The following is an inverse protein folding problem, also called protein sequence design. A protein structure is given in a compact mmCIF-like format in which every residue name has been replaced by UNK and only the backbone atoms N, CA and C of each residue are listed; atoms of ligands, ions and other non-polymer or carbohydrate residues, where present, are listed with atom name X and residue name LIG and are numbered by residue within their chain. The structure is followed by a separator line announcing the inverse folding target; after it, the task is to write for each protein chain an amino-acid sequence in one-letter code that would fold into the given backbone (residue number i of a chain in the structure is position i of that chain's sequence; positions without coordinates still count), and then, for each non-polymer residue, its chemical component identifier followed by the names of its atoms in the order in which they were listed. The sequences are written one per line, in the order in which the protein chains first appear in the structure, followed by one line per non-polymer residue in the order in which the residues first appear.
data_IF_607010482126
#
_entry.id   IF_607010482126
#
_cell.length_a   1.000
_cell.length_b   1.000
_cell.length_c   1.000
_cell.angle_alpha   90.00
_cell.angle_beta   90.00
_cell.angle_gamma   90.00
#
_symmetry.space_group_name_H-M   'P 1'
#
loop_
_entity.id
_entity.type
_entity.pdbx_description
1 polymer ?
#
# COMPACT_ATOMS: atom_id res chain seq x y z
N UNK A 1 -43.86 62.43 44.38
CA UNK A 1 -43.19 62.59 43.40
C UNK A 1 -41.64 62.33 43.31
N UNK A 2 -41.10 61.04 43.24
CA UNK A 2 -40.76 59.70 42.55
C UNK A 2 -40.16 58.70 43.26
N UNK A 3 -40.95 57.64 43.11
CA UNK A 3 -40.48 56.36 43.13
C UNK A 3 -39.45 55.98 42.52
N UNK A 4 -38.78 55.41 42.90
CA UNK A 4 -37.04 54.74 42.23
C UNK A 4 -37.54 53.34 42.63
N UNK A 5 -37.84 52.49 41.44
CA UNK A 5 -37.68 50.99 41.44
C UNK A 5 -36.22 50.64 40.98
N UNK A 6 -36.01 49.49 41.61
CA UNK A 6 -34.64 49.00 41.67
C UNK A 6 -34.62 47.68 40.95
N UNK A 7 -34.52 47.75 39.40
CA UNK A 7 -35.05 46.48 38.81
C UNK A 7 -33.60 45.37 38.32
N UNK A 8 -33.23 44.35 39.71
CA UNK A 8 -32.20 43.58 39.42
C UNK A 8 -32.71 42.82 37.92
N UNK A 9 -31.66 43.13 36.98
CA UNK A 9 -30.98 42.48 35.99
C UNK A 9 -30.59 40.82 37.11
N UNK A 10 -31.38 40.02 36.91
CA UNK A 10 -30.88 37.96 36.83
C UNK A 10 -29.96 37.65 36.18
N UNK A 11 -28.86 37.90 35.99
CA UNK A 11 -27.70 37.37 35.23
C UNK A 11 -27.91 36.12 35.38
N UNK A 12 -28.42 35.11 34.04
CA UNK A 12 -28.34 33.72 34.48
C UNK A 12 -27.09 33.20 34.11
N UNK A 13 -26.36 32.30 34.80
CA UNK A 13 -25.15 31.76 34.65
C UNK A 13 -25.18 30.48 33.80
N UNK A 14 -24.84 31.11 32.31
CA UNK A 14 -24.68 29.43 31.42
C UNK A 14 -23.95 28.37 31.95
N UNK A 15 -24.71 27.62 32.28
CA UNK A 15 -23.95 26.55 32.44
C UNK A 15 -23.47 25.57 31.33
N UNK A 16 -21.80 26.33 31.49
CA UNK A 16 -21.00 25.40 30.54
C UNK A 16 -20.96 23.68 31.33
N UNK A 17 -21.73 22.95 30.79
CA UNK A 17 -21.87 21.60 30.28
C UNK A 17 -20.68 20.73 30.01
N UNK A 18 -19.79 20.81 31.04
CA UNK A 18 -19.01 19.71 30.81
C UNK A 18 -19.45 18.32 30.13
N UNK A 19 -19.56 18.29 28.48
CA UNK A 19 -19.96 16.81 28.26
C UNK A 19 -18.69 16.04 28.61
N UNK A 20 -18.83 14.93 29.77
CA UNK A 20 -17.63 14.33 29.64
C UNK A 20 -18.19 12.82 28.71
N UNK A 21 -17.99 13.20 27.22
CA UNK A 21 -17.96 12.15 26.39
C UNK A 21 -17.38 11.18 26.49
N UNK A 22 -17.89 9.88 27.03
CA UNK A 22 -16.74 8.85 26.97
C UNK A 22 -16.51 8.46 25.29
N UNK A 23 -15.15 7.91 25.30
CA UNK A 23 -14.84 7.84 23.82
C UNK A 23 -14.18 6.23 23.78
N UNK A 24 -14.22 5.81 22.77
CA UNK A 24 -13.71 4.67 21.94
C UNK A 24 -11.78 4.77 21.12
N UNK A 25 -10.91 4.25 21.50
CA UNK A 25 -9.77 4.18 20.48
C UNK A 25 -10.52 3.08 19.70
N UNK A 26 -10.54 3.54 18.13
CA UNK A 26 -10.53 2.05 17.30
C UNK A 26 -8.96 2.24 15.92
N UNK A 27 -9.10 1.49 15.75
CA UNK A 27 -8.07 1.18 14.13
C UNK A 27 -8.75 1.60 13.14
N UNK A 28 -7.73 2.19 12.28
CA UNK A 28 -7.62 2.85 10.83
C UNK A 28 -7.05 1.75 10.23
N UNK A 29 -8.01 2.23 9.06
CA UNK A 29 -7.41 1.33 7.81
C UNK A 29 -7.59 2.39 6.70
N UNK A 30 -6.58 1.66 5.56
CA UNK A 30 -6.61 3.09 4.43
C UNK A 30 -7.23 2.15 2.54
N UNK A 31 -8.08 3.06 1.66
CA UNK A 31 -8.47 2.49 0.69
C UNK A 31 -8.05 3.09 -0.47
N UNK A 32 -7.19 3.19 -1.29
CA UNK A 32 -7.07 3.69 -2.24
C UNK A 32 -7.65 3.05 -3.55
N UNK A 33 -8.53 3.84 -4.35
CA UNK A 33 -9.18 3.95 -5.33
C UNK A 33 -8.40 4.90 -7.00
N UNK A 34 -7.60 4.70 -6.21
CA UNK A 34 -6.82 5.74 -7.34
C UNK A 34 -5.55 5.22 -8.37
N UNK A 35 -5.13 5.90 -9.05
CA UNK A 35 -3.69 5.47 -9.52
C UNK A 35 -2.82 6.49 -9.27
N UNK A 36 -2.97 7.04 -7.81
CA UNK A 36 -1.88 7.52 -7.23
C UNK A 36 -1.84 7.19 -6.10
N UNK A 37 -0.32 6.39 -5.02
CA UNK A 37 0.03 6.43 -3.88
C UNK A 37 -0.09 7.34 -3.18
N UNK A 38 -0.49 7.22 -1.54
CA UNK A 38 -0.86 8.05 -0.95
C UNK A 38 -0.92 7.58 0.71
N UNK A 39 0.01 8.99 1.52
CA UNK A 39 0.32 8.32 2.76
C UNK A 39 -0.63 9.42 3.41
N UNK A 40 -1.25 8.98 5.14
CA UNK A 40 -1.67 10.30 5.67
C UNK A 40 -1.47 10.20 7.30
N UNK A 41 -2.15 11.07 7.65
CA UNK A 41 -2.83 11.35 9.19
C UNK A 41 -3.79 11.72 9.34
N UNK A 42 -4.48 11.35 10.26
CA UNK A 42 -5.81 11.65 10.77
C UNK A 42 -5.60 12.25 11.94
N UNK A 43 -6.60 13.47 12.58
CA UNK A 43 -6.22 14.82 13.15
C UNK A 43 -7.79 15.26 13.23
N UNK A 44 -8.16 15.22 14.81
CA UNK A 44 -9.39 15.73 15.21
C UNK A 44 -8.63 17.22 15.02
N UNK A 45 -9.93 18.13 14.27
CA UNK A 45 -9.57 19.66 14.38
C UNK A 45 -9.60 20.58 15.24
N UNK A 46 -10.73 19.95 16.30
CA UNK A 46 -10.98 20.64 17.69
C UNK A 46 -9.88 20.16 18.93
N UNK A 47 -9.05 19.19 18.69
CA UNK A 47 -8.46 18.41 19.88
C UNK A 47 -7.70 17.45 18.86
N UNK A 48 -6.05 18.71 18.90
CA UNK A 48 -4.70 18.07 17.89
C UNK A 48 -4.02 17.05 18.91
N UNK A 49 -4.38 16.63 19.76
CA UNK A 49 -3.59 15.23 20.55
C UNK A 49 -4.46 14.04 19.98
N UNK A 50 -5.80 14.04 19.38
CA UNK A 50 -5.91 12.81 18.76
C UNK A 50 -5.85 12.45 17.73
N UNK A 51 -4.94 12.17 17.37
CA UNK A 51 -4.33 11.77 15.54
C UNK A 51 -3.76 10.65 15.75
N UNK A 52 -3.88 9.94 14.34
CA UNK A 52 -3.87 8.77 14.11
C UNK A 52 -2.36 8.54 12.69
N UNK A 53 -1.80 7.72 12.67
CA UNK A 53 -0.57 7.84 11.57
C UNK A 53 -1.41 6.79 10.78
N UNK A 54 -1.27 6.53 9.42
CA UNK A 54 -1.66 5.66 8.61
C UNK A 54 -0.24 5.37 7.41
N UNK A 55 -0.88 4.10 6.83
CA UNK A 55 0.54 3.70 6.45
C UNK A 55 0.28 4.38 4.93
N UNK A 56 1.70 3.81 3.91
CA UNK A 56 1.76 3.84 2.53
C UNK A 56 0.45 3.14 1.78
N UNK A 57 -0.52 3.72 0.82
CA UNK A 57 -1.43 2.57 0.38
C UNK A 57 -1.18 3.40 -0.89
N UNK A 58 -0.42 1.91 -1.59
CA UNK A 58 -0.17 1.91 -2.81
C UNK A 58 -1.39 2.17 -3.98
N UNK A 59 -1.50 2.29 -4.86
CA UNK A 59 -2.11 2.78 -6.70
C UNK A 59 -3.38 1.22 -6.35
N UNK A 60 -4.81 1.67 -6.27
CA UNK A 60 -5.74 0.50 -6.41
C UNK A 60 -5.74 -0.65 -5.13
N UNK A 61 -4.97 -0.28 -4.04
CA UNK A 61 -4.58 -0.82 -3.03
C UNK A 61 -5.64 -0.95 -1.93
N UNK A 62 -5.38 -1.53 -0.45
CA UNK A 62 -5.71 -1.27 0.90
C UNK A 62 -4.57 -1.55 1.60
N UNK A 63 -4.97 -0.71 2.91
CA UNK A 63 -3.71 -1.20 3.86
C UNK A 63 -4.28 -2.53 4.89
N UNK A 64 -3.15 -2.09 6.28
CA UNK A 64 -3.32 -2.95 7.10
C UNK A 64 -4.33 -2.27 7.87
N UNK A 65 -3.81 -2.66 9.47
CA UNK A 65 -4.41 -2.19 10.58
C UNK A 65 -3.92 -0.77 11.47
N UNK A 66 -4.11 0.30 11.43
CA UNK A 66 -3.36 0.63 12.09
C UNK A 66 -4.02 1.55 13.36
N UNK A 67 -2.92 2.27 14.24
CA UNK A 67 -3.45 1.88 15.93
C UNK A 67 -2.84 4.04 16.20
N UNK A 68 -4.15 5.19 16.75
CA UNK A 68 -5.19 4.72 16.63
C UNK A 68 -5.94 6.47 16.94
N UNK A 69 -6.95 6.26 15.88
CA UNK A 69 -8.25 7.59 16.11
C UNK A 69 -9.28 7.25 17.65
N UNK A 70 -9.34 7.93 18.20
CA UNK A 70 -10.74 8.49 19.00
C UNK A 70 -11.90 9.15 18.83
N UNK A 71 -12.85 8.48 18.86
CA UNK A 71 -14.11 8.53 18.18
C UNK A 71 -15.33 8.79 19.97
N UNK A 72 -15.74 9.61 19.85
CA UNK A 72 -16.95 9.74 21.01
C UNK A 72 -17.76 8.41 20.81
N UNK A 73 -17.96 7.84 22.09
CA UNK A 73 -19.51 6.91 21.51
C UNK A 73 -20.48 7.04 21.09
N UNK A 74 -20.99 8.52 21.39
CA UNK A 74 -22.05 8.77 20.64
C UNK A 74 -21.60 9.73 19.61
N UNK A 75 -22.07 9.12 17.93
CA UNK A 75 -22.13 10.12 17.34
C UNK A 75 -23.26 11.74 17.52
N UNK A 76 -22.30 12.90 16.82
CA UNK A 76 -23.08 14.02 16.69
C UNK A 76 -22.81 14.93 15.17
N UNK A 77 -24.01 15.67 15.15
CA UNK A 77 -23.60 16.27 13.48
C UNK A 77 -22.71 17.38 13.67
N UNK A 78 -21.48 17.31 12.70
CA UNK A 78 -20.73 17.97 12.23
C UNK A 78 -19.34 17.56 13.02
N UNK A 79 -18.83 16.06 13.55
CA UNK A 79 -18.31 15.46 13.48
C UNK A 79 -17.26 15.67 12.92
N UNK A 80 -16.06 15.87 12.50
CA UNK A 80 -14.70 16.31 11.54
C UNK A 80 -13.92 15.69 11.86
N UNK A 81 -12.42 15.40 10.50
CA UNK A 81 -11.66 14.92 11.03
C UNK A 81 -10.87 14.85 9.86
N UNK A 82 -9.71 16.00 10.34
CA UNK A 82 -8.76 16.27 8.96
C UNK A 82 -8.33 15.61 8.52
N UNK A 83 -8.00 14.91 7.21
CA UNK A 83 -6.79 14.66 6.59
C UNK A 83 -6.14 14.87 6.02
N UNK A 84 -4.59 15.17 7.05
CA UNK A 84 -3.43 15.12 6.37
C UNK A 84 -3.22 13.95 5.03
N UNK A 85 -2.89 14.29 4.00
CA UNK A 85 -2.20 13.39 3.17
C UNK A 85 -1.09 13.91 2.07
N UNK A 86 -0.48 12.97 1.61
CA UNK A 86 0.76 13.21 0.73
C UNK A 86 0.79 12.29 -0.46
N UNK A 87 0.56 12.68 -1.78
CA UNK A 87 0.98 11.29 -2.68
C UNK A 87 1.84 12.12 -3.88
N UNK A 88 2.45 11.46 -4.43
CA UNK A 88 3.38 11.33 -5.41
C UNK A 88 2.91 11.11 -6.61
N UNK A 89 4.12 12.60 -7.46
CA UNK A 89 4.05 12.50 -8.54
C UNK A 89 5.03 11.40 -9.59
N UNK A 90 4.86 11.22 -10.77
CA UNK A 90 5.73 10.41 -11.51
C UNK A 90 7.43 11.29 -11.43
N UNK A 91 8.38 10.28 -11.20
CA UNK A 91 9.66 10.65 -10.91
C UNK A 91 10.26 11.37 -12.23
N UNK A 92 10.62 12.55 -11.72
CA UNK A 92 11.54 13.10 -13.08
C UNK A 92 12.50 12.70 -13.58
N UNK A 93 13.09 13.38 -14.57
CA UNK A 93 14.01 12.48 -15.55
C UNK A 93 15.59 12.52 -14.48
N UNK A 94 15.52 13.61 -13.49
CA UNK A 94 16.99 13.85 -12.29
C UNK A 94 16.91 12.69 -11.33
N UNK A 95 15.46 11.83 -11.29
CA UNK A 95 15.43 11.08 -10.06
C UNK A 95 14.56 11.33 -8.90
N UNK A 96 14.37 12.35 -9.05
CA UNK A 96 13.21 13.35 -7.77
C UNK A 96 12.10 12.57 -8.29
N UNK A 97 11.46 12.54 -6.75
CA UNK A 97 10.26 12.39 -6.07
C UNK A 97 9.34 13.30 -6.05
N UNK A 98 8.08 14.23 -6.48
CA UNK A 98 7.82 14.97 -6.26
C UNK A 98 6.28 14.56 -5.43
N UNK A 99 6.80 15.13 -4.09
CA UNK A 99 5.43 14.75 -3.23
C UNK A 99 4.49 15.90 -3.46
N UNK A 100 3.50 16.22 -3.35
CA UNK A 100 2.12 16.77 -2.74
C UNK A 100 1.49 16.26 -1.67
N UNK A 101 1.53 17.32 -0.46
CA UNK A 101 1.39 17.90 0.63
C UNK A 101 -0.07 18.56 0.24
N UNK A 102 -1.39 18.02 0.90
CA UNK A 102 -2.77 18.25 0.91
C UNK A 102 -3.27 18.58 2.84
N UNK A 103 -4.41 18.79 2.57
CA UNK A 103 -4.95 18.21 3.96
C UNK A 103 -6.60 18.72 3.37
N UNK A 104 -7.74 17.90 4.32
CA UNK A 104 -8.90 17.83 3.91
C UNK A 104 -9.58 17.94 4.82
N UNK A 105 -10.74 18.89 5.48
CA UNK A 105 -11.74 18.17 6.91
C UNK A 105 -12.85 17.63 5.83
N UNK A 106 -13.28 16.31 6.20
CA UNK A 106 -14.52 15.92 6.01
C UNK A 106 -15.43 15.88 7.56
N UNK A 107 -16.24 15.38 6.96
CA UNK A 107 -16.98 14.68 7.85
C UNK A 107 -17.40 13.37 8.10
N UNK A 108 -17.27 13.12 9.02
CA UNK A 108 -17.94 11.21 9.97
C UNK A 108 -19.11 11.35 9.71
N UNK A 109 -19.54 10.37 8.70
CA UNK A 109 -20.82 10.01 8.62
C UNK A 109 -21.75 9.32 9.59
N UNK A 110 -23.08 9.31 9.78
CA UNK A 110 -22.84 8.72 11.20
C UNK A 110 -22.91 7.04 11.53
N UNK A 111 -22.63 7.18 12.90
CA UNK A 111 -22.32 5.39 13.26
C UNK A 111 -23.56 5.17 14.63
N UNK A 112 -23.66 4.33 14.48
CA UNK A 112 -24.41 3.60 16.04
C UNK A 112 -23.40 3.80 17.26
N UNK A 113 -22.15 3.14 16.86
CA UNK A 113 -21.11 2.73 18.03
C UNK A 113 -20.15 2.96 17.43
N UNK A 114 -19.08 3.38 18.32
CA UNK A 114 -17.69 3.77 17.28
C UNK A 114 -17.23 2.13 16.56
N UNK A 115 -16.65 2.24 15.87
CA UNK A 115 -16.30 0.98 14.76
C UNK A 115 -14.82 1.53 14.22
N UNK A 116 -14.23 0.36 13.55
CA UNK A 116 -13.17 1.23 12.51
C UNK A 116 -13.13 1.63 11.64
N UNK A 117 -11.82 3.30 11.84
CA UNK A 117 -12.11 4.06 10.13
C UNK A 117 -11.37 3.79 9.46
N UNK A 118 -12.04 3.92 8.23
CA UNK A 118 -11.49 3.65 6.63
C UNK A 118 -11.28 4.95 6.19
N UNK A 119 -10.06 5.61 5.88
CA UNK A 119 -9.84 6.42 5.21
C UNK A 119 -9.72 6.02 3.54
N UNK A 120 -10.58 7.20 2.81
CA UNK A 120 -10.50 6.43 1.28
C UNK A 120 -9.86 7.61 0.64
N UNK A 121 -9.34 6.97 -0.44
CA UNK A 121 -8.82 8.07 -1.61
C UNK A 121 -9.61 7.47 -2.66
N UNK A 122 -10.44 8.59 -3.26
CA UNK A 122 -11.50 8.21 -4.53
C UNK A 122 -10.32 8.35 -5.62
N UNK A 123 -11.29 7.63 -6.95
CA UNK A 123 -10.58 7.86 -8.26
C UNK A 123 -9.89 9.32 -8.80
N UNK A 124 -10.85 10.81 -7.69
CA UNK A 124 -10.69 12.36 -8.56
C UNK A 124 -9.37 12.28 -7.53
N UNK A 125 -9.40 11.52 -6.59
CA UNK A 125 -7.97 12.36 -5.69
C UNK A 125 -8.74 12.79 -4.42
N UNK A 126 -10.12 12.83 -4.39
CA UNK A 126 -10.54 13.50 -3.24
C UNK A 126 -10.72 12.22 -2.15
N UNK A 127 -10.47 13.16 -0.76
CA UNK A 127 -10.29 11.85 0.39
C UNK A 127 -12.37 11.60 1.00
N UNK A 128 -12.08 10.51 2.01
CA UNK A 128 -13.20 10.38 2.16
C UNK A 128 -12.91 9.65 3.74
N UNK A 129 -13.84 9.63 4.68
CA UNK A 129 -13.76 8.35 5.89
C UNK A 129 -15.08 7.94 6.08
N UNK A 130 -15.06 6.79 6.60
CA UNK A 130 -16.22 5.94 7.03
C UNK A 130 -16.25 5.23 8.21
N UNK A 131 -17.06 5.30 9.39
CA UNK A 131 -16.87 4.35 10.21
C UNK A 131 -16.95 2.75 9.95
N UNK A 132 -16.66 1.88 9.93
CA UNK A 132 -17.46 0.56 10.13
C UNK A 132 -16.27 -0.71 9.83
N UNK A 133 -17.11 -1.89 11.08
CA UNK A 133 -16.43 -3.14 11.18
C UNK A 133 -16.62 -3.86 9.60
N UNK A 134 -17.28 -3.48 8.40
CA UNK A 134 -17.22 -4.10 7.48
C UNK A 134 -16.63 -3.81 6.47
N UNK A 135 -15.83 -4.67 5.29
CA UNK A 135 -14.74 -4.47 4.43
C UNK A 135 -15.72 -3.65 3.49
N UNK A 136 -15.04 -3.08 2.44
CA UNK A 136 -15.38 -2.50 0.70
C UNK A 136 -16.36 -3.59 0.27
N UNK A 137 -16.10 -4.08 0.21
CA UNK A 137 -16.85 -5.60 -0.66
C UNK A 137 -17.96 -5.73 0.10
N UNK A 138 -18.58 -5.69 1.45
CA UNK A 138 -19.65 -6.25 2.35
C UNK A 138 -20.74 -5.44 1.90
N UNK A 139 -21.54 -6.22 2.16
CA UNK A 139 -23.10 -5.62 1.34
C UNK A 139 -23.36 -4.62 2.39
N UNK A 140 -23.11 -4.80 3.65
CA UNK A 140 -23.74 -3.88 4.89
C UNK A 140 -22.30 -2.25 4.58
N UNK A 141 -21.18 -2.30 3.59
CA UNK A 141 -20.39 -1.34 3.87
C UNK A 141 -21.21 0.18 3.97
N UNK A 142 -20.73 0.98 4.17
CA UNK A 142 -21.51 2.41 4.64
C UNK A 142 -20.16 3.18 3.47
N UNK A 143 -19.55 2.80 2.80
CA UNK A 143 -18.82 3.39 1.72
C UNK A 143 -19.77 3.97 0.31
N UNK A 144 -19.44 5.17 -0.06
CA UNK A 144 -19.83 5.48 -1.36
C UNK A 144 -19.61 4.41 -2.46
N UNK A 145 -18.62 4.14 -2.40
CA UNK A 145 -17.99 2.73 -3.68
C UNK A 145 -17.69 1.19 -3.21
N UNK A 146 -18.84 0.63 -3.71
CA UNK A 146 -18.68 -0.67 -3.44
C UNK A 146 -18.15 -1.31 -4.02
N UNK A 147 -17.02 -2.65 -3.23
CA UNK A 147 -16.26 -3.47 -3.68
C UNK A 147 -14.80 -2.46 -3.15
N UNK A 148 -13.84 -3.32 -3.76
CA UNK A 148 -12.63 -2.98 -3.24
C UNK A 148 -11.85 -2.48 -4.53
N UNK A 149 -10.94 -1.65 -4.59
CA UNK A 149 -10.77 -0.92 -5.68
C UNK A 149 -10.05 -1.75 -6.80
N UNK A 150 -10.62 -1.67 -7.99
CA UNK A 150 -9.78 -2.31 -9.37
C UNK A 150 -9.12 -0.99 -10.42
N UNK A 151 -8.16 -1.88 -10.42
CA UNK A 151 -7.12 -1.39 -11.22
C UNK A 151 -7.42 -0.71 -12.63
N UNK A 152 -7.19 0.15 -13.25
CA UNK A 152 -7.21 1.10 -14.39
C UNK A 152 -6.86 -0.17 -15.38
N UNK A 153 -6.91 -0.25 -16.35
CA UNK A 153 -6.43 -0.73 -17.48
C UNK A 153 -4.83 -0.47 -17.97
N UNK A 154 -4.77 0.72 -17.97
CA UNK A 154 -3.53 1.98 -17.96
C UNK A 154 -2.55 0.94 -17.24
N UNK A 155 -2.71 0.98 -15.97
CA UNK A 155 -2.02 0.45 -14.56
C UNK A 155 -1.83 -0.79 -14.68
N UNK A 156 -2.88 -1.66 -15.48
CA UNK A 156 -2.43 -3.09 -15.06
C UNK A 156 -1.10 -3.64 -16.55
N UNK A 157 -1.78 -2.62 -17.38
CA UNK A 157 -0.57 -2.67 -18.68
C UNK A 157 0.79 -2.35 -18.23
N UNK A 158 0.94 -1.53 -17.41
CA UNK A 158 2.10 -0.58 -16.78
C UNK A 158 2.54 -1.78 -16.29
N UNK A 159 2.17 -2.21 -15.22
CA UNK A 159 2.15 -3.62 -14.20
C UNK A 159 2.69 -4.77 -15.21
N UNK A 160 2.29 -4.98 -16.10
CA UNK A 160 2.62 -5.86 -16.75
C UNK A 160 3.89 -5.91 -17.45
N UNK A 161 3.62 -4.52 -18.37
CA UNK A 161 4.93 -4.13 -19.10
C UNK A 161 6.13 -4.35 -18.03
N UNK A 162 6.21 -3.92 -16.45
CA UNK A 162 7.34 -4.18 -15.61
C UNK A 162 7.60 -5.50 -15.90
N UNK A 163 6.54 -6.48 -15.36
CA UNK A 163 6.64 -7.86 -15.52
C UNK A 163 7.34 -8.62 -16.63
N UNK A 164 6.69 -8.08 -17.81
CA UNK A 164 7.50 -8.91 -19.09
C UNK A 164 8.57 -8.14 -19.31
N UNK A 165 9.08 -7.62 -18.42
CA UNK A 165 10.72 -6.97 -18.95
C UNK A 165 11.61 -7.91 -18.19
N UNK A 166 10.89 -8.30 -16.88
CA UNK A 166 11.56 -8.86 -15.87
C UNK A 166 12.07 -10.53 -16.65
N UNK A 167 10.61 -10.75 -17.40
CA UNK A 167 11.07 -12.08 -17.65
C UNK A 167 11.89 -12.24 -18.93
N UNK A 168 11.67 -11.30 -19.89
CA UNK A 168 12.77 -11.14 -20.85
C UNK A 168 14.38 -10.82 -20.48
N UNK A 169 14.42 -10.23 -19.79
CA UNK A 169 16.12 -10.14 -18.63
C UNK A 169 16.46 -11.20 -18.44
N UNK A 170 15.50 -11.94 -17.78
CA UNK A 170 15.45 -13.75 -17.52
C UNK A 170 15.69 -14.53 -18.55
N UNK A 171 15.43 -14.41 -19.41
CA UNK A 171 15.36 -15.23 -20.49
C UNK A 171 17.08 -14.93 -21.22
N UNK A 172 17.28 -13.48 -21.48
CA UNK A 172 18.29 -13.04 -22.05
C UNK A 172 19.60 -13.87 -21.36
N UNK A 173 19.64 -13.80 -19.78
CA UNK A 173 20.27 -14.19 -19.14
C UNK A 173 20.43 -15.81 -18.83
N UNK A 174 19.55 -16.42 -19.08
CA UNK A 174 20.07 -18.08 -19.60
C UNK A 174 20.23 -18.24 -20.80
N UNK A 175 19.89 -17.35 -21.76
CA UNK A 175 20.64 -17.64 -23.09
C UNK A 175 21.87 -17.01 -23.25
N UNK A 176 22.40 -16.15 -22.62
CA UNK A 176 23.61 -15.90 -22.33
C UNK A 176 24.75 -16.97 -21.61
N UNK A 177 24.39 -17.28 -20.46
CA UNK A 177 24.91 -18.23 -19.42
C UNK A 177 25.11 -20.24 -20.66
N UNK A 178 24.00 -20.11 -21.28
CA UNK A 178 24.16 -21.21 -21.83
C UNK A 178 25.09 -21.16 -23.05
N UNK A 179 25.04 -19.90 -23.71
CA UNK A 179 26.14 -19.49 -24.66
C UNK A 179 27.63 -19.38 -24.09
N UNK A 180 27.75 -18.79 -23.15
CA UNK A 180 29.19 -18.38 -22.19
C UNK A 180 30.02 -20.20 -22.14
N UNK A 181 28.88 -21.18 -21.52
CA UNK A 181 29.00 -21.95 -20.66
C UNK A 181 29.74 -23.31 -22.18
N UNK A 182 28.91 -23.12 -23.46
CA UNK A 182 29.34 -23.65 -24.66
C UNK A 182 30.57 -23.59 -25.58
N UNK A 183 31.12 -21.70 -24.98
CA UNK A 183 32.06 -21.40 -25.79
C UNK A 183 33.46 -21.47 -24.88
N UNK A 184 33.20 -21.49 -23.65
CA UNK A 184 34.02 -21.80 -22.80
C UNK A 184 34.00 -22.09 -21.51
N UNK A 185 33.84 -23.95 -21.84
CA UNK A 185 33.49 -24.25 -20.33
C UNK A 185 33.90 -24.32 -19.39
N UNK A 186 35.79 -24.05 -19.31
CA UNK A 186 36.37 -24.29 -18.43
C UNK A 186 36.41 -23.06 -17.54
N UNK A 187 36.09 -21.64 -17.87
CA UNK A 187 35.93 -20.31 -17.43
C UNK A 187 34.26 -20.83 -16.59
N UNK A 188 33.77 -21.18 -17.46
CA UNK A 188 32.52 -21.00 -17.05
C UNK A 188 32.00 -21.80 -15.20
N UNK A 189 32.66 -22.84 -15.89
CA UNK A 189 32.35 -24.33 -15.02
C UNK A 189 33.12 -23.56 -13.63
N UNK A 190 34.57 -22.44 -13.66
CA UNK A 190 34.97 -22.27 -12.42
C UNK A 190 34.44 -21.25 -11.87
N UNK A 191 33.85 -20.18 -13.19
CA UNK A 191 32.51 -19.10 -12.25
C UNK A 191 31.40 -19.23 -11.49
N UNK A 192 31.01 -20.54 -11.86
CA UNK A 192 29.96 -21.14 -11.56
C UNK A 192 30.42 -21.60 -10.00
N UNK A 193 31.27 -22.41 -9.97
CA UNK A 193 31.76 -23.52 -8.81
C UNK A 193 31.92 -22.36 -7.73
N UNK A 194 33.03 -21.07 -8.03
CA UNK A 194 33.47 -20.25 -6.99
C UNK A 194 31.89 -19.80 -6.59
N UNK A 195 31.11 -19.32 -6.82
CA UNK A 195 29.71 -18.42 -6.81
C UNK A 195 28.84 -19.87 -5.78
N UNK A 196 28.73 -20.55 -6.41
CA UNK A 196 27.91 -21.68 -5.84
C UNK A 196 28.56 -22.51 -4.53
N UNK A 197 29.69 -23.42 -4.31
CA UNK A 197 30.22 -23.75 -2.97
C UNK A 197 30.04 -23.03 -2.07
N UNK A 198 29.96 -21.72 -2.17
CA UNK A 198 29.60 -21.20 -0.48
C UNK A 198 28.36 -21.13 0.04
N UNK A 199 27.68 -21.54 -0.62
CA UNK A 199 26.17 -21.67 -0.47
C UNK A 199 25.67 -22.54 -0.70
N UNK A 200 26.00 -23.63 -1.65
CA UNK A 200 25.00 -24.82 -1.37
C UNK A 200 26.46 -26.25 -1.08
N UNK A 201 26.58 -26.57 0.17
CA UNK A 201 27.08 -27.79 0.79
C UNK A 201 26.72 -28.92 -0.12
N UNK A 202 25.56 -29.52 -0.43
CA UNK A 202 24.83 -30.72 -1.05
C UNK A 202 25.65 -30.72 -2.45
N UNK A 203 25.84 -29.48 -3.18
CA UNK A 203 26.95 -29.24 -4.44
C UNK A 203 28.13 -29.91 -4.50
N UNK A 204 28.08 -29.29 -3.26
CA UNK A 204 30.13 -29.65 -2.37
C UNK A 204 30.26 -30.85 -2.55
N UNK A 205 29.02 -31.36 -2.09
CA UNK A 205 28.71 -33.30 -1.85
C UNK A 205 28.93 -34.07 -3.25
N UNK A 206 28.89 -33.58 -4.22
CA UNK A 206 28.00 -34.45 -5.67
C UNK A 206 29.44 -34.31 -6.34
N UNK A 207 30.10 -33.01 -5.79
CA UNK A 207 31.00 -33.07 -7.17
C UNK A 207 32.71 -32.87 -6.57
N UNK A 208 33.60 -33.41 -7.85
CA UNK A 208 34.93 -33.36 -6.98
C UNK A 208 35.45 -32.10 -7.59
N UNK A 209 34.88 -30.81 -7.81
CA UNK A 209 34.96 -29.50 -8.47
C UNK A 209 34.78 -29.42 -9.84
N UNK A 210 35.29 -27.79 -9.89
CA UNK A 210 34.58 -27.16 -11.20
C UNK A 210 35.38 -27.84 -12.51
N UNK A 211 36.21 -28.85 -12.09
CA UNK A 211 36.83 -29.35 -13.50
C UNK A 211 36.25 -30.81 -13.76
N UNK A 212 35.02 -30.77 -12.67
CA UNK A 212 34.43 -32.58 -12.76
C UNK A 212 33.22 -32.66 -14.22
N UNK A 213 33.85 -33.50 -14.84
CA UNK A 213 32.71 -33.73 -16.22
C UNK A 213 31.63 -33.92 -15.92
N UNK A 214 30.83 -34.14 -14.37
CA UNK A 214 29.40 -34.25 -13.93
C UNK A 214 29.17 -33.44 -13.75
N UNK A 215 30.10 -32.02 -13.45
CA UNK A 215 29.50 -30.91 -12.63
C UNK A 215 29.37 -30.39 -14.51
N UNK A 216 29.97 -30.18 -15.32
CA UNK A 216 29.91 -29.57 -16.44
C UNK A 216 28.11 -29.95 -17.03
N UNK A 217 28.41 -31.46 -17.29
CA UNK A 217 27.02 -32.20 -17.47
C UNK A 217 25.88 -31.40 -16.69
N UNK A 218 25.93 -31.07 -15.70
CA UNK A 218 25.14 -30.71 -14.79
C UNK A 218 24.78 -29.33 -15.11
N UNK A 219 25.64 -28.36 -14.68
CA UNK A 219 25.30 -26.96 -15.20
C UNK A 219 24.88 -26.83 -16.72
N UNK A 220 25.41 -27.67 -17.37
CA UNK A 220 24.27 -27.50 -19.32
C UNK A 220 22.97 -28.04 -19.03
N UNK A 221 22.92 -28.79 -18.53
CA UNK A 221 21.70 -29.13 -18.59
C UNK A 221 20.70 -28.38 -16.75
N UNK A 222 21.14 -27.58 -16.58
CA UNK A 222 20.57 -26.83 -15.68
C UNK A 222 20.47 -25.37 -16.77
N UNK A 223 20.70 -24.70 -17.08
CA UNK A 223 21.01 -23.93 -17.88
C UNK A 223 20.50 -23.71 -19.30
N UNK A 224 19.99 -25.26 -19.68
CA UNK A 224 19.08 -25.98 -20.86
C UNK A 224 17.92 -25.68 -19.77
N UNK A 225 17.43 -26.40 -18.78
CA UNK A 225 16.28 -26.26 -17.94
C UNK A 225 15.32 -24.64 -17.77
N UNK A 226 16.10 -23.84 -17.33
CA UNK A 226 16.21 -22.50 -17.08
C UNK A 226 15.84 -21.81 -18.44
N UNK A 227 16.69 -21.71 -19.43
CA UNK A 227 16.10 -21.64 -20.64
C UNK A 227 14.97 -21.65 -21.02
N UNK A 228 14.12 -22.79 -20.96
CA UNK A 228 13.38 -23.46 -21.69
C UNK A 228 12.28 -23.33 -20.47
N UNK A 229 12.54 -23.08 -19.03
CA UNK A 229 11.66 -22.39 -18.67
C UNK A 229 10.92 -21.08 -18.51
N UNK A 230 12.23 -20.09 -18.73
CA UNK A 230 12.09 -18.75 -19.05
C UNK A 230 11.24 -18.04 -20.59
N UNK A 231 11.85 -19.10 -21.33
CA UNK A 231 10.49 -19.01 -22.59
C UNK A 231 9.47 -18.95 -22.27
N UNK A 232 8.93 -20.16 -21.73
CA UNK A 232 7.58 -20.77 -21.00
C UNK A 232 6.95 -19.31 -20.56
N UNK A 233 7.86 -18.87 -19.46
CA UNK A 233 6.95 -17.46 -18.86
C UNK A 233 6.87 -16.18 -19.86
N UNK A 234 8.13 -16.05 -20.37
CA UNK A 234 7.84 -15.08 -21.55
C UNK A 234 6.37 -15.33 -22.23
N UNK A 235 5.87 -16.75 -22.82
CA UNK A 235 4.87 -16.66 -23.76
C UNK A 235 3.77 -16.92 -22.76
N UNK A 236 3.60 -17.09 -21.31
CA UNK A 236 2.88 -17.32 -20.53
C UNK A 236 2.46 -15.67 -20.09
N UNK A 237 3.06 -15.12 -20.19
CA UNK A 237 2.92 -13.51 -19.87
C UNK A 237 2.76 -12.76 -21.04
N UNK A 238 2.75 -12.93 -22.36
CA UNK A 238 2.03 -12.70 -23.35
C UNK A 238 0.68 -12.66 -23.34
N UNK A 239 0.68 -14.08 -23.35
CA UNK A 239 -1.11 -14.78 -23.00
C UNK A 239 -1.70 -13.88 -22.16
N UNK A 240 -1.38 -13.23 -20.66
CA UNK A 240 -1.52 -12.60 -19.75
C UNK A 240 -2.16 -11.67 -19.75
N UNK A 241 -1.65 -10.52 -20.94
CA UNK A 241 -1.39 -9.12 -21.66
C UNK A 241 -3.09 -8.80 -21.14
N UNK A 242 -2.90 -7.34 -20.56
CA UNK A 242 -4.85 -7.05 -19.97
C UNK A 242 -4.92 -5.67 -21.14
#
# INVERSE_FOLDING_TARGET
MKKFILLCFLIMPVFAACNNTSETSVSVHGVNYSDQEFIYVLQDPLRPSNQAGGETIGRYGAGGTMCCFTLPEKWRPGLKINIQYTYYLPKNPDGSLPEIRKSTVVELPHYDEPQELWVLRNADGSMGIVSSIYQPDHPKWPGKIKGWPVPSLEYRRERWGLYMKHELDALENSETMLNNLLSDPKKETKEAWDFEVGRDLELKSKFSGFNDPKYLSYLEKSYKESLENDKKAVEEMKGRKP
#
